data_IF_398015374243
#
_entry.id   IF_398015374243
#
_cell.length_a   1.000
_cell.length_b   1.000
_cell.length_c   1.000
_cell.angle_alpha   90.00
_cell.angle_beta   90.00
_cell.angle_gamma   90.00
#
_symmetry.space_group_name_H-M   'P 1'
#
loop_
_entity.id
_entity.type
_entity.pdbx_description
1 polymer ?
#
# COMPACT_ATOMS: atom_id res chain seq x y z
N UNK A 1 -2.20 -6.19 -2.53
CA UNK A 1 -3.12 -7.22 -1.43
C UNK A 1 -2.97 -6.28 -0.36
N UNK A 2 -4.28 -6.19 0.44
CA UNK A 2 -4.26 -5.10 1.21
C UNK A 2 -5.58 -5.22 2.16
N UNK A 3 -5.86 -4.22 2.99
CA UNK A 3 -6.90 -3.88 3.82
C UNK A 3 -7.78 -2.89 3.50
N UNK A 4 -8.84 -2.22 4.19
CA UNK A 4 -10.17 -1.13 3.55
C UNK A 4 -9.15 -0.59 2.58
N UNK A 5 -8.27 0.55 3.18
CA UNK A 5 -7.30 1.59 2.25
C UNK A 5 -7.14 0.87 0.68
N UNK A 6 -6.59 0.01 0.59
CA UNK A 6 -6.33 -1.48 -0.54
C UNK A 6 -8.37 -1.08 -1.23
N UNK A 7 -9.21 -1.20 -0.48
CA UNK A 7 -10.44 -1.31 -1.10
C UNK A 7 -10.80 -0.04 -1.42
N UNK A 8 -10.62 1.17 -1.06
CA UNK A 8 -10.93 2.43 -0.96
C UNK A 8 -12.40 2.99 0.05
N UNK A 9 -12.06 2.11 0.99
CA UNK A 9 -13.30 2.16 1.61
C UNK A 9 -13.22 3.61 2.27
N UNK A 10 -14.68 4.29 1.71
CA UNK A 10 -14.96 5.91 1.90
C UNK A 10 -14.57 6.74 1.13
N UNK A 11 -14.18 6.29 0.08
CA UNK A 11 -14.12 6.78 -1.53
C UNK A 11 -16.21 6.92 -2.10
N UNK A 12 -16.50 7.91 -2.06
CA UNK A 12 -17.89 7.68 -2.63
C UNK A 12 -17.81 7.46 -4.26
N UNK A 13 -16.46 7.59 -4.75
CA UNK A 13 -16.86 6.85 -5.99
C UNK A 13 -15.48 5.45 -6.33
N UNK A 14 -15.96 5.19 -4.77
CA UNK A 14 -14.96 3.78 -4.65
C UNK A 14 -14.01 3.29 -5.87
N UNK A 15 -12.85 4.29 -5.77
CA UNK A 15 -12.21 4.38 -6.73
C UNK A 15 -10.63 3.61 -6.01
N UNK A 16 -10.55 4.44 -4.39
CA UNK A 16 -9.95 4.87 -3.71
C UNK A 16 -8.58 5.33 -4.57
N UNK A 17 -7.50 4.44 -3.76
CA UNK A 17 -6.15 5.36 -4.81
C UNK A 17 -5.51 4.25 -5.75
N UNK A 18 -5.89 3.21 -5.68
CA UNK A 18 -5.14 1.77 -6.69
C UNK A 18 -6.71 2.52 -8.06
N UNK A 19 -7.26 2.51 -7.78
CA UNK A 19 -8.45 2.73 -9.45
C UNK A 19 -7.60 4.12 -10.03
N UNK A 20 -7.18 5.14 -8.72
CA UNK A 20 -6.81 6.96 -9.71
C UNK A 20 -5.18 6.45 -9.91
N UNK A 21 -4.42 5.58 -9.56
CA UNK A 21 -3.19 5.03 -10.13
C UNK A 21 -3.18 4.38 -11.04
N UNK A 22 -4.03 3.03 -11.48
CA UNK A 22 -4.53 2.18 -13.02
C UNK A 22 -4.76 3.39 -13.82
N UNK A 23 -6.01 4.58 -13.83
CA UNK A 23 -6.34 5.48 -14.32
C UNK A 23 -5.14 6.15 -14.99
N UNK A 24 -4.37 6.01 -14.64
CA UNK A 24 -3.02 6.96 -14.71
C UNK A 24 -2.00 6.42 -15.37
N UNK A 25 -2.18 4.92 -15.49
CA UNK A 25 -0.72 4.23 -15.94
C UNK A 25 -1.39 3.58 -17.29
N UNK A 26 -1.07 3.86 -18.10
CA UNK A 26 -0.65 3.58 -19.95
C UNK A 26 0.02 3.20 -20.17
N UNK A 27 0.54 2.26 -20.41
CA UNK A 27 2.03 1.34 -21.14
C UNK A 27 1.42 1.84 -22.35
N UNK A 28 2.10 2.12 -23.42
CA UNK A 28 2.37 2.14 -24.77
C UNK A 28 2.16 0.56 -25.63
N UNK A 29 3.09 -0.55 -25.09
CA UNK A 29 3.60 -1.63 -25.44
C UNK A 29 3.30 -2.97 -24.37
N UNK A 30 2.11 -3.17 -23.55
CA UNK A 30 2.05 -4.25 -22.82
C UNK A 30 0.48 -3.36 -22.34
N UNK A 31 -0.42 -4.47 -22.14
CA UNK A 31 -1.70 -4.55 -21.24
C UNK A 31 -0.90 -4.97 -19.95
N UNK A 32 -1.73 -4.39 -19.06
CA UNK A 32 -1.75 -3.75 -17.71
C UNK A 32 -2.60 -4.60 -17.01
N UNK A 33 -2.91 -5.59 -16.19
CA UNK A 33 -4.13 -6.45 -15.40
C UNK A 33 -3.76 -5.92 -14.29
N UNK A 34 -4.89 -5.19 -13.04
CA UNK A 34 -4.64 -5.53 -11.72
C UNK A 34 -6.08 -5.70 -11.20
N UNK A 35 -5.55 -6.71 -10.41
CA UNK A 35 -6.50 -7.29 -9.14
C UNK A 35 -6.14 -6.95 -7.78
N UNK A 36 -7.43 -6.11 -6.95
CA UNK A 36 -7.40 -5.73 -5.89
C UNK A 36 -7.91 -7.11 -5.14
N UNK A 37 -7.28 -7.36 -4.30
CA UNK A 37 -7.50 -8.69 -3.20
C UNK A 37 -7.44 -7.78 -1.82
N UNK A 38 -8.64 -7.16 -1.67
CA UNK A 38 -8.08 -6.18 -0.43
C UNK A 38 -9.44 -6.89 0.61
N UNK A 39 -8.94 -7.31 1.74
CA UNK A 39 -9.79 -7.74 3.03
C UNK A 39 -9.62 -6.71 4.21
N UNK A 40 -10.85 -6.08 4.24
CA UNK A 40 -11.24 -4.91 5.44
C UNK A 40 -10.97 -5.63 6.59
N UNK A 41 -10.31 -4.61 7.89
CA UNK A 41 -9.96 -5.42 9.13
C UNK A 41 -8.66 -6.25 9.04
N UNK A 42 -8.25 -6.82 8.16
CA UNK A 42 -7.04 -7.40 8.45
C UNK A 42 -5.37 -6.62 8.73
N UNK A 43 -4.39 -6.92 9.21
CA UNK A 43 -3.62 -6.44 9.73
C UNK A 43 -2.23 -7.60 8.91
N UNK A 44 -1.19 -7.34 9.29
CA UNK A 44 0.02 -7.93 8.18
C UNK A 44 0.11 -8.95 8.84
N UNK A 45 -0.51 -10.08 9.95
CA UNK A 45 -0.57 -11.59 10.43
C UNK A 45 -1.15 -12.22 9.22
N UNK A 46 -2.80 -11.72 9.28
CA UNK A 46 -3.59 -12.10 8.17
C UNK A 46 -3.17 -11.83 6.85
N UNK A 47 -2.97 -11.12 6.64
CA UNK A 47 -2.41 -10.87 4.75
C UNK A 47 -0.93 -12.02 4.82
N UNK A 48 -0.16 -12.21 5.60
CA UNK A 48 1.22 -13.03 5.63
C UNK A 48 0.61 -14.76 5.76
N UNK A 49 -0.46 -14.80 5.87
CA UNK A 49 -1.28 -16.38 5.25
C UNK A 49 -2.06 -15.98 4.22
N UNK A 50 -2.30 -15.47 3.71
CA UNK A 50 -3.42 -15.26 2.50
C UNK A 50 -3.04 -15.33 1.53
N UNK A 51 -1.69 -14.26 1.55
CA UNK A 51 -1.53 -13.58 -0.01
C UNK A 51 -0.97 -14.26 -0.81
N UNK A 52 -0.60 -15.54 -0.73
CA UNK A 52 0.30 -16.21 -1.94
C UNK A 52 -0.82 -17.18 -2.17
N UNK A 53 -1.50 -18.01 -1.18
CA UNK A 53 -2.59 -18.19 -2.11
C UNK A 53 -4.17 -17.64 -2.98
N UNK A 54 -3.97 -16.39 -2.24
CA UNK A 54 -4.67 -15.16 -3.60
C UNK A 54 -4.17 -14.83 -4.41
N UNK A 55 -2.69 -14.09 -4.62
CA UNK A 55 -2.32 -13.64 -5.61
C UNK A 55 -1.83 -14.77 -6.45
N UNK A 56 -1.28 -15.63 -6.22
CA UNK A 56 -0.58 -17.08 -7.07
C UNK A 56 -1.85 -17.35 -7.90
N UNK A 57 -3.18 -17.23 -7.89
CA UNK A 57 -4.18 -18.10 -8.81
C UNK A 57 -4.46 -16.96 -9.78
N UNK A 58 -3.81 -15.57 -9.76
CA UNK A 58 -3.69 -14.64 -10.54
C UNK A 58 -2.83 -14.50 -11.31
N UNK A 59 -1.82 -14.71 -11.06
CA UNK A 59 -0.09 -14.93 -11.54
C UNK A 59 -0.29 -15.88 -12.75
N UNK A 60 0.44 -15.19 -13.91
CA UNK A 60 0.20 -16.00 -15.38
C UNK A 60 2.25 -16.56 -15.40
N UNK A 61 2.12 -17.40 -15.68
CA UNK A 61 3.82 -18.16 -15.93
C UNK A 61 4.48 -17.26 -17.28
N UNK A 62 3.27 -16.70 -18.25
CA UNK A 62 3.86 -15.66 -19.09
C UNK A 62 3.89 -14.53 -19.01
N UNK A 63 3.67 -14.06 -17.61
CA UNK A 63 3.56 -12.51 -17.56
C UNK A 63 4.73 -11.95 -16.65
N UNK A 64 4.96 -11.33 -16.28
CA UNK A 64 5.69 -10.19 -15.84
C UNK A 64 4.55 -9.99 -14.21
N UNK A 65 4.74 -10.51 -14.05
CA UNK A 65 4.12 -10.83 -12.51
C UNK A 65 4.41 -9.69 -11.10
N UNK A 66 3.51 -9.05 -10.42
CA UNK A 66 4.03 -8.12 -9.44
C UNK A 66 3.14 -7.88 -8.37
N UNK A 67 3.59 -7.65 -7.18
CA UNK A 67 2.66 -7.50 -6.21
C UNK A 67 2.95 -6.71 -5.35
N UNK A 68 1.64 -5.16 -5.56
CA UNK A 68 1.70 -4.47 -4.28
C UNK A 68 1.16 -4.70 -2.80
N UNK A 69 1.25 -4.12 -1.67
CA UNK A 69 0.92 -4.39 -0.72
C UNK A 69 1.20 -2.79 -0.68
N UNK A 70 -0.64 -2.80 0.47
CA UNK A 70 -1.30 -1.58 0.86
C UNK A 70 -0.66 -1.60 2.34
N UNK A 71 -0.69 -1.14 3.10
CA UNK A 71 -0.73 -1.40 4.24
C UNK A 71 -1.27 0.09 5.38
N UNK A 72 -2.11 -0.20 6.19
CA UNK A 72 -2.63 0.77 7.32
C UNK A 72 -2.03 0.31 8.79
N UNK A 73 -2.60 1.43 9.57
CA UNK A 73 -2.31 1.65 11.26
C UNK A 73 -2.97 -0.02 11.81
N UNK A 74 -3.90 -0.92 11.05
CA UNK A 74 -4.60 -1.87 11.64
C UNK A 74 -3.59 -2.70 12.48
N UNK A 75 -2.57 -3.30 12.62
CA UNK A 75 -1.57 -3.91 13.34
C UNK A 75 -1.85 -2.77 14.92
N UNK A 76 -2.25 -1.67 14.69
CA UNK A 76 -1.80 -0.88 15.78
C UNK A 76 -3.62 -1.50 16.48
N UNK A 77 -4.32 -1.69 16.06
CA UNK A 77 -5.68 -1.89 16.74
C UNK A 77 -5.73 -3.87 17.48
N UNK A 78 -4.98 -4.19 16.31
CA UNK A 78 -4.48 -5.96 16.94
C UNK A 78 -3.98 -5.90 17.97
N UNK A 79 -3.02 -5.15 18.19
CA UNK A 79 -2.14 -4.88 19.68
C UNK A 79 -0.80 -5.36 18.92
N UNK A 80 -0.41 -5.82 17.97
CA UNK A 80 0.74 -6.41 17.48
C UNK A 80 1.85 -5.62 17.18
N UNK A 81 3.23 -6.28 18.00
CA UNK A 81 4.67 -5.40 18.63
C UNK A 81 4.95 -5.07 16.91
N UNK A 82 5.29 -3.90 16.84
CA UNK A 82 6.71 -3.66 15.51
C UNK A 82 7.40 -4.43 15.04
N UNK A 83 8.03 -5.66 16.34
CA UNK A 83 8.52 -6.70 15.58
C UNK A 83 8.02 -7.86 15.10
N UNK A 84 6.90 -7.97 15.38
CA UNK A 84 5.66 -8.89 14.58
C UNK A 84 5.20 -8.75 13.80
N UNK A 85 4.99 -7.21 13.27
CA UNK A 85 4.64 -6.98 12.12
C UNK A 85 5.58 -6.64 11.03
N UNK A 86 6.56 -6.07 11.26
CA UNK A 86 7.47 -6.45 10.50
C UNK A 86 8.05 -7.53 9.97
N UNK A 87 8.08 -9.02 10.88
CA UNK A 87 8.65 -10.12 10.41
C UNK A 87 7.51 -10.57 9.63
N UNK A 88 6.01 -10.34 9.96
CA UNK A 88 5.07 -11.00 8.91
C UNK A 88 5.24 -10.46 7.24
N UNK A 89 5.63 -8.74 7.26
CA UNK A 89 5.88 -7.95 6.11
C UNK A 89 7.17 -8.91 5.45
N UNK A 90 8.26 -8.79 6.25
CA UNK A 90 9.07 -9.62 6.22
C UNK A 90 8.85 -11.21 5.16
N UNK A 91 8.23 -12.09 5.74
CA UNK A 91 7.92 -13.08 5.41
C UNK A 91 7.16 -13.34 3.85
N UNK A 92 6.20 -12.08 3.72
CA UNK A 92 5.48 -11.83 2.39
C UNK A 92 6.98 -11.43 1.20
N UNK A 93 7.58 -10.32 1.31
CA UNK A 93 8.51 -9.99 0.75
C UNK A 93 9.45 -11.13 0.53
N UNK A 94 10.09 -11.76 1.60
CA UNK A 94 10.76 -13.29 1.11
C UNK A 94 10.43 -14.14 0.38
N UNK A 95 8.71 -14.45 0.38
CA UNK A 95 8.20 -15.43 -0.81
C UNK A 95 7.94 -14.83 -2.24
N UNK A 96 7.69 -13.46 -1.93
CA UNK A 96 7.50 -13.07 -3.20
C UNK A 96 8.90 -12.93 -3.92
N UNK A 97 10.35 -12.80 -3.21
CA UNK A 97 11.33 -13.03 -4.20
C UNK A 97 11.67 -14.25 -4.21
N UNK A 98 11.31 -15.35 -3.36
CA UNK A 98 11.64 -16.79 -4.01
C UNK A 98 10.70 -17.13 -5.43
N UNK A 99 9.71 -16.17 -5.64
CA UNK A 99 8.64 -16.53 -7.09
C UNK A 99 8.97 -15.41 -7.89
N UNK A 100 10.41 -14.73 -7.86
CA UNK A 100 10.90 -13.96 -8.51
C UNK A 100 9.64 -12.69 -8.72
N UNK A 101 8.46 -12.66 -8.06
CA UNK A 101 8.08 -11.41 -8.08
C UNK A 101 8.62 -10.41 -7.20
N UNK A 102 8.39 -8.69 -8.09
CA UNK A 102 8.84 -7.82 -8.05
C UNK A 102 7.75 -7.33 -6.72
N UNK A 103 7.78 -6.68 -5.61
CA UNK A 103 6.97 -5.97 -4.93
C UNK A 103 7.28 -4.25 -4.68
N UNK A 104 5.59 -3.78 -4.35
CA UNK A 104 6.02 -2.56 -4.39
C UNK A 104 5.23 -2.11 -3.04
N UNK A 105 5.53 -1.58 -2.14
CA UNK A 105 5.18 -1.45 -0.64
C UNK A 105 4.35 -0.19 -0.36
N UNK A 106 3.11 0.18 -0.22
CA UNK A 106 2.83 1.37 0.05
C UNK A 106 2.53 1.59 1.69
N UNK A 107 3.00 2.45 1.97
CA UNK A 107 3.32 2.49 3.87
C UNK A 107 1.89 2.99 4.15
N UNK A 108 1.67 3.10 6.02
CA UNK A 108 0.14 3.17 6.36
C UNK A 108 0.49 4.95 6.49
N UNK A 109 -0.70 5.75 5.79
CA UNK A 109 -0.85 7.30 6.59
C UNK A 109 -1.46 7.60 7.37
N UNK A 110 -0.98 8.41 8.00
CA UNK A 110 -1.17 9.08 9.19
C UNK A 110 -2.66 9.49 9.74
N UNK A 111 -3.37 9.14 11.02
CA UNK A 111 -4.74 9.28 11.12
C UNK A 111 -4.36 10.85 12.08
N UNK A 112 -6.13 10.94 12.29
CA UNK A 112 -6.09 12.44 12.89
C UNK A 112 -5.42 12.14 14.48
N UNK A 113 -5.28 11.34 15.12
CA UNK A 113 -5.10 11.11 16.82
C UNK A 113 -3.57 11.37 16.78
N UNK A 114 -2.55 12.08 17.24
CA UNK A 114 -1.47 12.12 17.75
C UNK A 114 -0.95 10.87 18.57
N UNK A 115 -1.52 10.25 19.35
CA UNK A 115 -0.57 9.70 19.90
C UNK A 115 -0.81 8.21 19.38
N UNK A 116 -1.80 7.98 18.68
CA UNK A 116 -1.89 7.04 17.52
C UNK A 116 -0.56 7.25 16.46
N UNK A 117 -0.61 8.77 16.10
CA UNK A 117 0.70 8.64 14.92
C UNK A 117 1.87 8.44 15.28
N UNK A 118 1.95 8.59 16.81
CA UNK A 118 3.20 8.49 17.20
C UNK A 118 4.04 7.08 16.85
N UNK A 119 3.02 6.40 17.59
CA UNK A 119 3.08 4.80 17.53
C UNK A 119 3.34 4.26 15.87
N UNK A 120 2.53 5.05 15.31
CA UNK A 120 2.52 4.40 13.48
C UNK A 120 3.63 4.94 13.08
N UNK A 121 4.16 6.07 13.35
CA UNK A 121 5.86 6.58 12.89
C UNK A 121 6.98 5.21 13.04
N UNK A 122 7.08 5.03 13.98
CA UNK A 122 7.61 3.73 14.32
C UNK A 122 7.28 2.47 13.65
N UNK A 123 5.96 1.87 13.61
CA UNK A 123 5.43 1.14 12.55
C UNK A 123 6.04 1.41 11.28
N UNK A 124 5.29 2.71 10.70
CA UNK A 124 5.97 2.80 9.31
C UNK A 124 7.10 3.01 8.81
N UNK A 125 8.25 3.73 9.90
CA UNK A 125 9.97 3.32 9.85
C UNK A 125 10.13 1.98 9.70
N UNK A 126 9.80 0.62 10.54
CA UNK A 126 10.02 -0.42 10.55
C UNK A 126 9.51 -0.95 9.35
N UNK A 127 8.35 -0.64 8.44
CA UNK A 127 7.74 -1.31 6.50
C UNK A 127 8.92 -0.82 6.12
N UNK A 128 9.83 0.44 6.23
CA UNK A 128 10.17 0.95 5.01
C UNK A 128 11.79 0.35 5.05
N UNK A 129 12.51 0.18 6.74
CA UNK A 129 13.67 -0.25 6.67
C UNK A 129 13.53 -1.79 6.30
N UNK A 130 12.65 -3.02 6.36
CA UNK A 130 12.06 -4.13 5.84
C UNK A 130 12.25 -4.68 4.38
N UNK A 131 11.49 -3.37 3.70
CA UNK A 131 11.47 -2.98 2.28
C UNK A 131 12.87 -2.97 2.06
N UNK A 132 13.09 -2.07 2.29
CA UNK A 132 14.40 -1.22 1.73
C UNK A 132 15.58 -2.13 1.86
N UNK A 133 15.88 -2.76 3.09
CA UNK A 133 16.60 -3.85 2.99
C UNK A 133 16.70 -5.63 1.96
N UNK A 134 15.42 -5.62 1.43
CA UNK A 134 14.94 -6.25 0.54
C UNK A 134 15.40 -6.15 -0.99
N UNK A 135 15.85 -5.04 -1.37
CA UNK A 135 15.73 -3.93 -2.28
C UNK A 135 14.55 -4.09 -3.21
N UNK A 136 13.12 -3.83 -2.11
CA UNK A 136 11.45 -3.16 -2.62
C UNK A 136 11.57 -2.00 -2.68
N UNK A 137 10.51 -1.57 -3.41
CA UNK A 137 10.24 -0.23 -3.33
C UNK A 137 9.40 0.26 -2.44
N UNK A 138 9.25 1.07 -1.50
CA UNK A 138 8.54 1.90 -0.48
C UNK A 138 7.58 3.28 -0.79
N UNK A 139 6.84 3.64 -0.62
CA UNK A 139 6.47 4.24 -1.17
C UNK A 139 5.86 4.86 0.81
N UNK A 140 6.83 6.09 0.84
CA UNK A 140 6.28 6.69 2.27
C UNK A 140 4.93 7.18 2.19
N UNK A 141 3.83 7.15 2.65
CA UNK A 141 2.99 7.81 2.88
C UNK A 141 3.03 8.28 4.06
N UNK A 142 3.43 8.44 5.53
CA UNK A 142 3.47 8.82 6.68
C UNK A 142 3.73 10.30 6.50
N UNK A 143 4.74 10.10 6.55
CA UNK A 143 5.56 11.13 6.59
C UNK A 143 5.47 12.38 5.85
N UNK A 144 4.72 12.31 4.39
CA UNK A 144 4.42 13.91 3.69
C UNK A 144 3.11 14.17 3.73
N UNK A 145 2.16 13.23 4.41
CA UNK A 145 0.34 13.54 5.09
C UNK A 145 0.25 13.46 6.57
N UNK A 146 1.28 13.64 7.07
CA UNK A 146 1.12 14.02 8.87
C UNK A 146 1.01 15.43 8.84
N UNK A 147 1.35 16.16 8.09
CA UNK A 147 1.35 17.76 8.20
C UNK A 147 0.40 18.66 7.18
N UNK A 148 -0.27 17.48 6.54
CA UNK A 148 -0.92 17.85 5.01
C UNK A 148 -2.04 18.45 5.22
N UNK A 149 -2.36 19.85 5.22
CA UNK A 149 -3.69 20.40 5.44
C UNK A 149 -4.81 19.42 4.54
N UNK A 150 -4.93 19.46 3.17
CA UNK A 150 -5.81 18.81 3.28
C UNK A 150 -5.94 17.51 2.97
N UNK A 151 -5.21 16.27 3.70
CA UNK A 151 -5.21 15.17 3.89
C UNK A 151 -6.03 15.09 5.30
N UNK A 152 -5.42 16.35 6.30
CA UNK A 152 -6.20 15.94 7.65
C UNK A 152 -7.80 16.81 7.51
N UNK A 153 -7.76 17.50 6.39
CA UNK A 153 -9.43 18.33 6.32
C UNK A 153 -10.68 16.67 5.87
N UNK A 154 -9.21 16.40 5.09
CA UNK A 154 -10.33 15.07 3.93
C UNK A 154 -10.71 14.22 5.41
N UNK A 155 -9.52 14.16 5.95
CA UNK A 155 -10.01 12.67 7.03
C UNK A 155 -11.09 13.35 8.17
N UNK A 156 -10.87 14.38 8.55
CA UNK A 156 -12.40 15.31 9.29
C UNK A 156 -13.60 14.92 8.68
N UNK A 157 -13.24 14.94 7.85
CA UNK A 157 -15.04 15.26 7.27
C UNK A 157 -15.10 14.01 6.48
N UNK A 158 -14.64 13.36 6.82
CA UNK A 158 -15.17 11.91 6.65
C UNK A 158 -15.16 10.66 7.61
N UNK A 159 -15.24 11.12 8.70
CA UNK A 159 -14.96 10.33 10.13
C UNK A 159 -13.91 9.46 10.41
N UNK A 160 -12.81 10.12 9.98
CA UNK A 160 -11.64 9.69 10.07
C UNK A 160 -11.10 8.40 8.92
N UNK A 161 -11.91 8.66 7.72
CA UNK A 161 -11.35 7.50 6.71
C UNK A 161 -11.18 8.53 5.81
N UNK A 162 -10.04 8.17 4.55
CA UNK A 162 -10.02 8.61 3.59
C UNK A 162 -11.38 9.22 2.83
N UNK A 163 -11.56 9.90 1.95
CA UNK A 163 -12.27 10.67 1.07
C UNK A 163 -11.69 10.80 -0.53
N UNK A 164 -12.41 11.32 -1.03
CA UNK A 164 -12.05 11.39 -2.59
C UNK A 164 -10.41 12.28 -2.80
N UNK A 165 -10.29 13.11 -1.64
CA UNK A 165 -9.05 13.77 -1.96
C UNK A 165 -7.79 13.35 -0.82
N UNK A 166 -7.93 12.44 -0.04
CA UNK A 166 -7.26 11.87 0.41
C UNK A 166 -6.72 10.66 -0.39
N UNK A 167 -7.49 9.78 -0.79
CA UNK A 167 -7.16 8.43 -2.01
C UNK A 167 -6.38 9.28 -2.99
N UNK A 168 -6.90 10.65 -3.33
CA UNK A 168 -6.17 10.82 -4.65
C UNK A 168 -4.46 11.50 -4.08
N UNK A 169 -4.60 12.03 -2.96
CA UNK A 169 -3.15 12.26 -2.23
C UNK A 169 -1.92 11.10 -2.08
N UNK A 170 -2.87 9.98 -2.09
CA UNK A 170 -2.18 8.74 -1.89
C UNK A 170 -1.57 8.25 -3.03
N UNK A 171 -2.73 8.26 -4.26
CA UNK A 171 -2.44 7.98 -5.33
C UNK A 171 -1.01 8.25 -6.37
N UNK A 172 -0.88 9.94 -5.76
CA UNK A 172 0.08 10.75 -6.27
C UNK A 172 1.00 10.64 -5.94
N UNK A 173 1.49 10.57 -4.67
CA UNK A 173 2.57 10.23 -3.98
C UNK A 173 3.09 8.46 -4.28
N UNK A 174 1.88 7.30 -4.84
CA UNK A 174 2.86 6.54 -5.40
C UNK A 174 2.87 6.38 -6.80
N UNK A 175 2.24 7.34 -7.44
CA UNK A 175 2.74 7.58 -9.06
C UNK A 175 4.19 8.29 -9.05
N UNK A 176 4.48 9.34 -8.03
CA UNK A 176 5.59 10.32 -8.13
C UNK A 176 6.64 9.16 -7.34
N UNK A 177 6.58 8.17 -6.55
CA UNK A 177 7.73 7.83 -5.43
C UNK A 177 7.74 6.12 -6.15
N UNK A 178 7.91 5.75 -7.23
CA UNK A 178 8.75 4.98 -7.66
C UNK A 178 7.73 4.07 -8.83
N UNK A 179 6.58 4.46 -8.86
CA UNK A 179 5.49 3.51 -9.19
C UNK A 179 5.94 2.94 -10.92
N UNK A 180 6.44 4.15 -11.53
CA UNK A 180 6.71 3.98 -13.35
C UNK A 180 7.68 3.36 -13.24
N UNK A 181 8.59 3.65 -12.78
CA UNK A 181 10.33 2.86 -12.70
C UNK A 181 9.82 1.44 -11.75
N UNK A 182 9.24 1.16 -11.02
CA UNK A 182 9.03 -0.19 -10.43
C UNK A 182 8.69 -0.58 -11.61
N UNK A 183 7.51 -0.61 -12.41
CA UNK A 183 6.61 -1.11 -13.39
C UNK A 183 7.85 -1.29 -14.41
N UNK A 184 8.89 -1.01 -14.66
CA UNK A 184 9.39 -0.64 -16.00
C UNK A 184 9.04 0.03 -17.45
N UNK A 185 8.26 1.19 -16.82
CA UNK A 185 7.33 1.92 -18.21
C UNK A 185 7.75 3.35 -17.92
N UNK A 186 7.60 4.35 -19.00
CA UNK A 186 8.03 5.47 -18.83
C UNK A 186 6.95 6.42 -18.16
N UNK A 187 7.10 7.12 -17.25
CA UNK A 187 6.45 8.08 -16.59
C UNK A 187 5.25 8.58 -18.03
N UNK A 188 4.20 9.23 -17.77
CA UNK A 188 3.36 10.18 -18.71
C UNK A 188 4.18 11.83 -18.31
N UNK A 189 4.17 12.07 -19.57
CA UNK A 189 4.56 13.73 -19.75
C UNK A 189 3.95 14.62 -18.71
#
# INVERSE_FOLDING_TARGET
VGDELLAGLGDPRALGWVGRVMARTRPDNASLEAYSLAAPGEGTEALANRWLQEAGRRFDDGADNRLVIGLSDRDLDLELSTARSRLNLANILDGAAQMSVKVLVVGPPPGLDAERNRRLADLSAAFGDVTTRRKHVFVDTFTPLLAHEQWRHDLAANGGTPGQAGYGLIAWLVLHRGWFQWLDVPAPE
#
